data_IF_853029838777
#
_entry.id   IF_853029838777
#
_cell.length_a   1.000
_cell.length_b   1.000
_cell.length_c   1.000
_cell.angle_alpha   90.00
_cell.angle_beta   90.00
_cell.angle_gamma   90.00
#
_symmetry.space_group_name_H-M   'P 1'
#
loop_
_entity.id
_entity.type
_entity.pdbx_description
1 polymer ?
#
# COMPACT_ATOMS: atom_id res chain seq x y z
N UNK A 1 12.94 22.67 -0.24
CA UNK A 1 12.35 22.56 -0.37
C UNK A 1 11.82 22.17 0.31
N UNK A 2 11.28 22.31 0.11
CA UNK A 2 10.66 21.70 0.13
C UNK A 2 9.62 21.20 -0.17
N UNK A 3 9.22 21.26 -0.75
CA UNK A 3 8.49 20.69 -0.99
C UNK A 3 8.09 19.75 -1.74
N UNK A 4 7.25 19.82 -1.19
CA UNK A 4 6.83 18.50 -1.24
C UNK A 4 6.07 18.73 -2.56
N UNK A 5 6.07 18.11 -3.75
CA UNK A 5 5.07 17.99 -4.36
C UNK A 5 4.86 16.38 -4.07
N UNK A 6 3.63 16.38 -4.22
CA UNK A 6 2.42 15.43 -3.42
C UNK A 6 2.25 14.31 -4.24
N UNK A 7 2.45 14.34 -5.43
CA UNK A 7 2.63 13.11 -6.15
C UNK A 7 4.46 12.44 -6.11
N UNK A 8 5.09 13.31 -6.37
CA UNK A 8 6.56 12.61 -5.98
C UNK A 8 6.86 12.36 -4.61
N UNK A 9 6.05 12.67 -3.62
CA UNK A 9 6.05 11.84 -2.24
C UNK A 9 5.20 10.36 -2.00
N UNK A 10 4.44 10.59 -3.15
CA UNK A 10 3.53 9.38 -3.45
C UNK A 10 4.64 8.73 -3.95
N UNK A 11 5.20 8.67 -4.88
CA UNK A 11 6.05 7.67 -5.91
C UNK A 11 7.18 6.98 -4.84
N UNK A 12 7.69 8.07 -3.78
CA UNK A 12 8.80 8.12 -3.26
C UNK A 12 8.00 6.77 -1.99
N UNK A 13 6.90 6.87 -1.93
CA UNK A 13 6.33 5.60 -0.54
C UNK A 13 5.74 4.70 -1.59
N UNK A 14 5.72 4.24 -2.81
CA UNK A 14 5.45 3.16 -3.08
C UNK A 14 7.18 2.60 -3.12
N UNK A 15 7.16 3.47 -3.93
CA UNK A 15 9.07 2.47 -4.19
C UNK A 15 9.75 2.02 -2.77
N UNK A 16 9.05 2.72 -1.42
CA UNK A 16 9.54 2.38 -0.17
C UNK A 16 8.85 0.70 0.03
N UNK A 17 7.94 0.98 0.52
CA UNK A 17 6.62 -0.27 0.65
C UNK A 17 6.65 -1.21 -0.24
N UNK A 18 7.64 -1.12 -1.49
CA UNK A 18 7.63 -2.46 -2.53
C UNK A 18 9.54 -2.80 -2.11
N UNK A 19 10.37 -1.98 -2.03
CA UNK A 19 11.25 -2.44 -1.63
C UNK A 19 11.42 -2.87 -0.05
N UNK A 20 10.48 -2.35 0.98
CA UNK A 20 10.96 -2.96 2.16
C UNK A 20 9.67 -4.64 2.77
N UNK A 21 8.71 -4.25 2.12
CA UNK A 21 8.13 -6.01 2.59
C UNK A 21 7.94 -6.36 1.19
N UNK A 22 8.65 -6.11 -0.26
CA UNK A 22 8.86 -7.26 -1.31
C UNK A 22 7.19 -7.15 -1.99
N UNK A 23 6.75 -6.18 -2.00
CA UNK A 23 5.61 -6.05 -2.63
C UNK A 23 5.66 -5.78 -4.09
N UNK A 24 4.69 -6.72 -4.99
CA UNK A 24 4.65 -6.55 -6.21
C UNK A 24 4.42 -5.41 -6.72
N UNK A 25 4.36 -4.63 -7.82
CA UNK A 25 3.77 -3.62 -8.44
C UNK A 25 2.13 -3.38 -7.90
N UNK A 26 1.61 -4.96 -8.24
CA UNK A 26 0.41 -4.86 -8.35
C UNK A 26 0.30 -4.68 -7.00
N UNK A 27 0.51 -5.61 -6.12
CA UNK A 27 0.44 -5.59 -4.75
C UNK A 27 0.62 -3.46 -3.88
N UNK A 28 1.83 -3.25 -4.51
CA UNK A 28 1.75 -1.77 -4.22
C UNK A 28 0.60 -0.85 -4.33
N UNK A 29 -0.26 -1.08 -5.79
CA UNK A 29 -1.13 -0.22 -6.22
C UNK A 29 -2.11 -0.75 -5.54
N UNK A 30 -2.39 -2.18 -5.22
CA UNK A 30 -3.96 -2.61 -4.71
C UNK A 30 -3.48 -1.60 -2.86
N UNK A 31 -2.19 -1.70 -2.09
CA UNK A 31 -1.99 -1.25 -0.74
C UNK A 31 -2.19 0.44 -1.18
N UNK A 32 -2.03 0.71 -1.85
CA UNK A 32 -1.78 2.51 -1.80
C UNK A 32 -3.73 2.72 -2.11
N UNK A 33 -4.69 1.98 -2.76
CA UNK A 33 -5.64 2.58 -2.97
C UNK A 33 -6.39 2.15 -1.48
N UNK A 34 -6.02 0.93 -0.72
CA UNK A 34 -6.62 0.70 0.86
C UNK A 34 -6.13 2.16 1.40
N UNK A 35 -4.79 2.21 1.50
CA UNK A 35 -4.18 3.61 2.16
C UNK A 35 -4.94 4.74 1.90
N UNK A 36 -5.58 5.01 0.67
CA UNK A 36 -6.63 6.00 0.78
C UNK A 36 -7.92 6.22 1.36
N UNK A 37 -8.37 4.54 1.98
CA UNK A 37 -9.33 4.69 2.69
C UNK A 37 -10.70 3.48 1.94
N UNK A 38 -10.31 3.52 0.83
CA UNK A 38 -11.12 2.39 -0.02
C UNK A 38 -10.73 1.24 0.63
N UNK A 39 -12.16 0.47 0.41
CA UNK A 39 -12.39 -1.58 0.93
C UNK A 39 -11.84 -1.48 -0.41
N UNK A 40 -11.79 -3.14 0.49
CA UNK A 40 -11.43 -3.99 -0.85
C UNK A 40 -12.26 -4.08 -2.28
N UNK A 41 -13.13 -3.89 -2.38
CA UNK A 41 -14.37 -3.81 -3.57
C UNK A 41 -13.89 -2.83 -3.93
N UNK A 42 -13.91 -1.82 -3.75
CA UNK A 42 -13.49 0.15 -4.23
C UNK A 42 -12.45 -0.13 -4.50
N UNK A 43 -11.46 -0.91 -4.19
CA UNK A 43 -10.33 -0.77 -4.66
C UNK A 43 -9.99 -1.11 -5.88
N UNK A 44 -10.48 -2.63 -5.90
CA UNK A 44 -10.34 -3.77 -7.24
C UNK A 44 -10.81 -3.04 -8.43
N UNK A 45 -12.03 -2.04 -8.00
CA UNK A 45 -13.11 -1.70 -8.89
C UNK A 45 -12.29 -0.35 -9.45
N UNK A 46 -10.95 0.75 -8.83
CA UNK A 46 -10.16 1.27 -8.84
C UNK A 46 -9.34 0.73 -9.38
N UNK A 47 -8.75 -0.23 -9.57
CA UNK A 47 -7.72 -1.15 -10.37
C UNK A 47 -8.10 -1.86 -11.21
N UNK A 48 -9.29 -1.57 -11.53
CA UNK A 48 -9.32 -2.47 -12.94
C UNK A 48 -9.65 -3.92 -13.01
N UNK A 49 -9.59 -4.69 -11.24
CA UNK A 49 -9.17 -6.28 -11.10
C UNK A 49 -10.79 -6.58 -10.60
N UNK A 50 -11.21 -7.63 -10.62
CA UNK A 50 -12.02 -8.74 -10.20
C UNK A 50 -11.63 -8.59 -8.15
N UNK A 51 -12.73 -8.62 -7.99
CA UNK A 51 -12.72 -8.88 -6.07
C UNK A 51 -11.66 -10.09 -5.77
N UNK A 52 -12.26 -11.37 -6.93
CA UNK A 52 -11.55 -12.52 -6.12
C UNK A 52 -9.54 -12.24 -7.05
N UNK A 53 -9.29 -11.34 -7.59
CA UNK A 53 -7.75 -11.16 -7.61
C UNK A 53 -7.45 -10.29 -6.39
N UNK A 54 -8.39 -9.20 -6.21
CA UNK A 54 -8.46 -7.86 -5.10
C UNK A 54 -8.02 -8.52 -4.07
N UNK A 55 -8.40 -9.63 -3.64
CA UNK A 55 -8.68 -10.89 -2.31
C UNK A 55 -7.63 -11.75 -2.40
N UNK A 56 -7.28 -11.86 -3.47
CA UNK A 56 -5.96 -12.71 -4.04
C UNK A 56 -4.82 -11.74 -3.59
N UNK A 57 -4.63 -11.04 -3.61
CA UNK A 57 -3.40 -9.75 -3.69
C UNK A 57 -3.52 -9.00 -1.92
N UNK A 58 -4.49 -8.92 -1.75
CA UNK A 58 -4.69 -8.48 -0.53
C UNK A 58 -3.98 -9.34 0.62
N UNK A 59 -4.40 -10.61 0.23
CA UNK A 59 -3.85 -11.51 1.33
C UNK A 59 -2.40 -12.03 1.16
N UNK A 60 -2.01 -11.98 0.24
CA UNK A 60 -0.57 -12.13 -0.20
C UNK A 60 0.26 -10.45 0.44
N UNK A 61 -0.15 -9.71 0.50
CA UNK A 61 0.01 -8.45 1.29
C UNK A 61 0.32 -8.47 2.45
N UNK A 62 -0.59 -8.94 3.27
CA UNK A 62 -1.01 -9.57 4.47
C UNK A 62 0.36 -10.40 4.98
N UNK A 63 0.19 -11.46 4.17
CA UNK A 63 1.39 -12.02 4.69
C UNK A 63 2.74 -11.55 4.21
N UNK A 64 3.23 -10.65 3.63
CA UNK A 64 4.07 -10.26 3.35
C UNK A 64 4.57 -9.12 4.56
N UNK A 65 3.57 -8.05 5.16
CA UNK A 65 3.48 -7.10 5.79
C UNK A 65 3.28 -7.98 7.38
N UNK A 66 3.26 -8.87 7.50
CA UNK A 66 2.94 -9.52 8.69
C UNK A 66 1.39 -9.08 9.68
N UNK A 67 0.38 -8.61 8.70
CA UNK A 67 -0.41 -8.16 8.90
C UNK A 67 -1.76 -8.95 9.44
N UNK A 68 -2.84 -8.68 9.58
CA UNK A 68 -4.38 -9.91 9.50
C UNK A 68 -5.17 -9.31 9.05
N UNK A 69 -5.22 -7.84 9.20
CA UNK A 69 -6.32 -7.09 8.80
C UNK A 69 -5.91 -5.53 8.46
N UNK A 70 -7.37 -5.49 7.81
CA UNK A 70 -6.95 -4.05 6.89
C UNK A 70 -6.72 -2.86 7.77
N UNK A 71 -7.36 -2.35 8.94
CA UNK A 71 -6.52 -1.50 9.60
C UNK A 71 -5.38 -1.57 10.15
N UNK A 72 -4.97 -2.45 10.20
CA UNK A 72 -3.67 -3.00 10.94
C UNK A 72 -2.53 -2.55 9.99
N UNK A 73 -2.67 -3.10 8.44
CA UNK A 73 -2.04 -2.99 7.22
C UNK A 73 -2.25 -1.34 7.11
N UNK A 74 -3.04 -0.71 7.29
CA UNK A 74 -3.14 0.92 7.03
C UNK A 74 -2.93 1.53 8.34
N UNK A 75 -2.30 1.07 8.88
CA UNK A 75 -1.39 1.77 10.45
C UNK A 75 0.13 1.22 9.59
N UNK A 76 0.67 0.35 9.74
CA UNK A 76 1.62 -0.36 9.21
C UNK A 76 1.83 0.70 8.00
N UNK A 77 1.09 0.69 7.14
CA UNK A 77 1.66 1.77 5.89
C UNK A 77 1.61 3.05 6.31
N UNK A 78 1.25 3.82 7.07
CA UNK A 78 1.47 5.17 7.42
C UNK A 78 2.81 5.26 8.22
N UNK A 79 2.64 4.31 8.71
CA UNK A 79 4.05 4.54 9.67
C UNK A 79 5.62 4.38 8.84
N UNK A 80 5.65 2.97 8.37
CA UNK A 80 6.48 2.58 7.69
C UNK A 80 7.47 3.51 7.00
N UNK A 81 6.47 4.45 6.13
CA UNK A 81 7.14 5.71 5.27
C UNK A 81 7.87 6.53 5.78
N UNK A 82 7.85 6.80 7.34
CA UNK A 82 8.43 7.56 7.99
C UNK A 82 9.18 7.24 8.94
N UNK A 83 9.39 6.37 9.27
CA UNK A 83 10.20 5.57 10.16
C UNK A 83 11.73 5.91 9.18
N UNK A 84 11.13 5.23 8.11
CA UNK A 84 12.17 5.02 7.19
C UNK A 84 12.83 6.47 6.63
N UNK A 85 12.36 7.72 6.90
CA UNK A 85 12.95 8.91 6.48
C UNK A 85 13.38 8.79 7.65
N UNK A 86 13.29 8.94 8.82
CA UNK A 86 13.93 9.91 10.13
C UNK A 86 15.46 8.78 10.43
N UNK A 87 15.97 8.28 9.71
CA UNK A 87 17.29 7.87 9.52
C UNK A 87 17.82 8.59 8.54
#
# INVERSE_FOLDING_TARGET
>A
VTMRDPELARRQGEKNLRRRFGLTLAETGLAAEILKGYGRKAAARRRGISDATAKSQLSSIFEKTGTHRQAELVRLLLIAPEASEVE
#
